data_IF_132126173814
#
_entry.id   IF_132126173814
#
_cell.length_a   1.000
_cell.length_b   1.000
_cell.length_c   1.000
_cell.angle_alpha   90.00
_cell.angle_beta   90.00
_cell.angle_gamma   90.00
#
_symmetry.space_group_name_H-M   'P 1'
#
loop_
_entity.id
_entity.type
_entity.pdbx_description
1 polymer ?
#
# COMPACT_ATOMS: atom_id res chain seq x y z
N UNK A 1 11.79 2.16 19.51
CA UNK A 1 10.69 2.31 18.16
C UNK A 1 10.61 3.39 18.06
N UNK A 2 10.27 3.28 16.33
CA UNK A 2 9.86 4.18 15.49
C UNK A 2 8.29 3.76 15.77
N UNK A 3 7.82 4.82 16.13
CA UNK A 3 6.23 5.03 16.15
C UNK A 3 5.48 5.68 14.90
N UNK A 4 4.74 4.65 14.11
CA UNK A 4 4.06 4.78 12.90
C UNK A 4 2.52 5.24 13.41
N UNK A 5 2.23 5.97 12.56
CA UNK A 5 1.19 6.57 12.85
C UNK A 5 -0.27 6.20 11.96
N UNK A 6 0.55 5.22 10.80
CA UNK A 6 -0.84 4.87 9.80
C UNK A 6 -0.68 3.46 9.44
N UNK A 7 0.68 2.83 10.32
CA UNK A 7 1.03 1.47 9.94
C UNK A 7 1.03 0.75 11.56
N UNK A 8 1.20 -0.34 11.31
CA UNK A 8 1.69 -1.27 12.79
C UNK A 8 2.59 -2.30 12.57
N UNK A 9 3.71 -2.21 12.72
CA UNK A 9 4.99 -3.25 12.55
C UNK A 9 4.87 -4.62 13.28
N UNK A 10 4.88 -5.55 12.86
CA UNK A 10 5.34 -6.96 13.78
C UNK A 10 6.49 -7.30 13.23
N UNK A 11 7.34 -7.92 13.98
CA UNK A 11 8.19 -9.52 13.77
C UNK A 11 8.10 -10.29 14.31
N UNK A 12 8.06 -11.48 13.12
CA UNK A 12 7.74 -12.85 13.95
C UNK A 12 8.80 -13.59 13.09
N UNK A 13 9.67 -14.31 13.95
CA UNK A 13 10.97 -15.10 13.14
C UNK A 13 11.30 -14.24 11.75
N UNK A 14 11.57 -14.77 10.91
CA UNK A 14 12.08 -14.16 9.80
C UNK A 14 10.92 -13.11 8.59
N UNK A 15 9.78 -12.96 9.44
CA UNK A 15 8.89 -12.50 8.62
C UNK A 15 8.66 -10.76 8.96
N UNK A 16 8.52 -9.66 8.59
CA UNK A 16 8.17 -8.91 8.79
C UNK A 16 6.61 -8.79 8.44
N UNK A 17 5.83 -8.28 9.46
CA UNK A 17 4.28 -8.04 8.98
C UNK A 17 4.09 -6.16 9.21
N UNK A 18 3.36 -5.93 7.76
CA UNK A 18 2.74 -3.99 8.00
C UNK A 18 1.29 -4.46 8.23
N UNK A 19 0.70 -3.68 8.74
CA UNK A 19 -0.40 -3.98 9.17
C UNK A 19 -1.09 -2.23 8.32
N UNK A 20 -1.56 -1.85 7.56
CA UNK A 20 -2.02 -0.92 7.24
C UNK A 20 -2.88 -0.40 8.26
N UNK A 21 -3.45 0.57 8.90
CA UNK A 21 -3.79 1.36 9.80
C UNK A 21 -4.37 2.51 10.05
N UNK A 22 -5.07 2.21 8.48
CA UNK A 22 -6.26 3.72 8.74
C UNK A 22 -7.49 3.63 9.06
N UNK A 23 -8.35 2.86 10.36
CA UNK A 23 -9.29 2.25 9.80
C UNK A 23 -10.48 3.41 9.38
N UNK A 24 -10.40 4.44 9.91
CA UNK A 24 -11.24 5.82 9.54
C UNK A 24 -11.49 5.82 8.23
N UNK A 25 -10.40 5.90 7.37
CA UNK A 25 -10.56 6.04 6.37
C UNK A 25 -10.50 4.88 5.35
N UNK A 26 -10.86 3.78 5.73
CA UNK A 26 -10.62 2.13 5.15
C UNK A 26 -9.35 2.19 4.54
N UNK A 27 -8.01 2.47 5.52
CA UNK A 27 -7.06 2.40 4.72
C UNK A 27 -6.46 2.69 3.50
N UNK A 28 -7.15 4.14 3.21
CA UNK A 28 -7.31 5.01 1.73
C UNK A 28 -5.52 5.86 2.45
N UNK A 29 -4.91 5.34 0.65
CA UNK A 29 -3.67 5.43 0.55
C UNK A 29 -3.23 6.96 0.80
N UNK A 30 -2.82 7.37 1.64
CA UNK A 30 -2.45 9.49 2.06
C UNK A 30 -0.31 8.97 1.86
N UNK A 31 -0.14 10.54 1.07
CA UNK A 31 1.56 10.42 1.53
C UNK A 31 1.98 10.21 2.25
N UNK A 32 1.52 9.98 4.08
CA UNK A 32 2.16 9.13 5.19
C UNK A 32 2.22 8.60 4.91
N UNK A 33 0.95 7.55 4.98
CA UNK A 33 1.35 6.11 4.97
C UNK A 33 2.08 5.24 3.45
N UNK A 34 1.53 6.13 2.63
CA UNK A 34 3.04 5.77 1.64
C UNK A 34 4.27 5.46 2.06
N UNK A 35 4.91 6.64 2.87
CA UNK A 35 6.04 6.98 3.13
C UNK A 35 6.35 5.90 4.21
N UNK A 36 5.84 5.60 5.06
CA UNK A 36 5.88 4.63 5.85
C UNK A 36 5.74 3.37 5.71
N UNK A 37 5.17 2.65 4.84
CA UNK A 37 5.25 1.61 4.32
C UNK A 37 6.23 1.36 3.88
N UNK A 38 6.91 2.43 2.57
CA UNK A 38 8.33 2.21 2.08
C UNK A 38 9.18 2.12 2.74
N UNK A 39 9.43 3.06 3.45
CA UNK A 39 10.58 3.22 4.83
C UNK A 39 10.80 2.14 5.25
N UNK A 40 9.90 1.39 6.00
CA UNK A 40 9.53 -0.17 6.68
C UNK A 40 9.79 -1.20 5.49
N UNK A 41 9.50 -1.40 4.19
CA UNK A 41 10.07 -2.07 3.23
C UNK A 41 11.25 -2.12 2.84
N UNK A 42 12.18 -0.64 2.83
CA UNK A 42 13.24 -0.41 2.98
C UNK A 42 14.37 -1.25 4.03
N UNK A 43 13.96 -0.80 5.02
CA UNK A 43 14.68 -1.23 6.13
C UNK A 43 14.19 -3.16 6.41
N UNK A 44 13.24 -3.66 6.22
CA UNK A 44 13.37 -5.05 6.06
C UNK A 44 14.38 -5.73 5.10
N UNK A 45 13.85 -4.82 3.81
CA UNK A 45 14.89 -5.75 2.77
C UNK A 45 16.13 -5.44 3.36
N UNK A 46 16.73 -4.46 3.84
CA UNK A 46 18.27 -4.60 4.06
C UNK A 46 18.48 -5.54 5.40
N UNK A 47 17.35 -5.80 6.10
CA UNK A 47 17.66 -6.87 6.91
C UNK A 47 17.97 -8.68 6.80
N UNK A 48 19.38 -9.35 6.47
CA UNK A 48 19.12 -10.55 6.80
C UNK A 48 18.50 -11.35 7.26
N UNK A 49 18.15 -11.07 8.12
CA UNK A 49 17.29 -11.79 8.86
C UNK A 49 15.85 -11.89 8.65
N UNK A 50 15.45 -11.41 8.12
CA UNK A 50 13.95 -10.91 7.05
C UNK A 50 14.12 -12.00 5.62
N UNK A 51 13.82 -12.81 5.35
CA UNK A 51 12.79 -13.50 4.53
C UNK A 51 11.79 -13.44 3.50
N UNK A 52 10.48 -12.77 4.18
CA UNK A 52 9.34 -12.24 3.53
C UNK A 52 8.91 -11.10 4.49
N UNK A 53 8.15 -10.32 3.71
CA UNK A 53 7.77 -9.15 4.16
C UNK A 53 6.29 -9.29 3.54
N UNK A 54 5.16 -9.02 4.78
CA UNK A 54 3.58 -9.60 4.70
C UNK A 54 3.16 -7.90 4.83
N UNK A 55 2.34 -7.88 3.31
CA UNK A 55 1.45 -6.09 3.99
C UNK A 55 -0.08 -6.88 3.76
N UNK A 56 -0.80 -6.11 5.05
CA UNK A 56 -2.32 -6.82 5.24
C UNK A 56 -3.21 -5.48 5.90
N UNK A 57 -4.38 -5.68 5.69
CA UNK A 57 -4.92 -4.29 6.28
C UNK A 57 -6.00 -4.99 7.26
N UNK A 58 -7.06 -4.55 7.28
CA UNK A 58 -8.55 -4.94 8.30
C UNK A 58 -9.23 -5.69 7.56
N UNK A 59 -10.06 -6.46 8.36
CA UNK A 59 -11.42 -7.45 7.39
C UNK A 59 -12.40 -6.79 6.41
N UNK A 60 -12.18 -5.44 7.19
CA UNK A 60 -13.10 -4.50 5.97
C UNK A 60 -12.37 -4.20 5.05
N UNK A 61 -11.21 -3.86 4.89
CA UNK A 61 -10.43 -2.83 4.01
C UNK A 61 -9.16 -3.58 4.07
N UNK A 62 -8.11 -4.42 2.84
CA UNK A 62 -7.14 -3.94 2.77
C UNK A 62 -6.67 -2.53 2.76
N UNK A 63 -7.04 -1.34 1.35
CA UNK A 63 -7.19 -0.07 1.01
C UNK A 63 -8.14 -0.27 0.33
N UNK A 64 -8.59 0.87 0.73
CA UNK A 64 -10.18 1.36 -0.07
C UNK A 64 -9.54 2.27 -1.22
N UNK A 65 -8.22 2.64 -1.75
CA UNK A 65 -7.57 3.48 -2.85
C UNK A 65 -7.40 4.82 -2.28
N UNK A 66 -6.85 5.68 -3.30
CA UNK A 66 -5.79 7.17 -2.51
C UNK A 66 -6.94 7.28 -1.79
N UNK A 67 -6.63 8.65 -1.15
CA UNK A 67 -6.83 9.24 -0.11
C UNK A 67 -7.35 10.86 -0.80
N UNK A 68 -8.58 10.54 -1.53
CA UNK A 68 -9.11 11.59 -2.46
C UNK A 68 -8.76 12.98 -1.52
N UNK A 69 -8.87 13.33 -0.17
CA UNK A 69 -9.27 14.62 0.60
C UNK A 69 -7.56 14.79 0.23
N UNK A 70 -6.71 14.40 0.27
CA UNK A 70 -5.67 14.84 -0.06
C UNK A 70 -4.84 15.27 -1.54
N UNK A 71 -5.63 14.41 -2.60
CA UNK A 71 -5.29 14.26 -4.13
C UNK A 71 -6.40 15.94 -4.88
N UNK A 72 -7.92 16.18 -4.14
CA UNK A 72 -7.95 16.87 -4.48
C UNK A 72 -8.36 18.30 -4.42
N UNK A 73 -7.37 19.30 -3.60
CA UNK A 73 -6.58 20.35 -3.74
C UNK A 73 -5.37 20.65 -4.65
N UNK A 74 -4.54 19.60 -5.13
CA UNK A 74 -3.67 19.70 -5.86
C UNK A 74 -3.99 19.25 -7.28
N UNK A 75 -2.86 20.06 -7.94
CA UNK A 75 -2.82 20.32 -9.70
C UNK A 75 -2.55 19.60 -10.28
N UNK A 76 -2.09 19.16 -11.66
CA UNK A 76 -2.21 18.36 -12.45
C UNK A 76 -0.29 18.69 -12.61
N UNK A 77 0.13 19.78 -12.12
CA UNK A 77 1.76 20.43 -11.99
C UNK A 77 2.11 19.91 -10.65
N UNK A 78 1.81 19.79 -9.55
CA UNK A 78 1.81 19.42 -8.50
C UNK A 78 1.86 18.08 -8.03
N UNK A 79 0.96 17.17 -9.10
CA UNK A 79 1.78 15.84 -8.70
C UNK A 79 2.37 15.53 -10.27
N UNK A 80 2.69 15.80 -10.83
CA UNK A 80 3.52 15.75 -11.56
C UNK A 80 4.97 16.06 -11.37
N UNK A 81 5.38 17.59 -10.70
CA UNK A 81 6.61 17.71 -10.13
C UNK A 81 7.05 16.98 -9.32
N UNK A 82 5.84 16.60 -8.05
CA UNK A 82 5.97 15.94 -6.99
C UNK A 82 6.43 14.54 -7.34
N UNK A 83 6.34 13.83 -8.88
CA UNK A 83 6.33 12.56 -8.71
C UNK A 83 5.79 11.77 -7.58
N UNK A 84 4.69 12.02 -7.52
CA UNK A 84 3.70 11.93 -6.46
C UNK A 84 3.88 10.11 -6.12
N UNK A 85 3.72 9.39 -7.48
CA UNK A 85 3.68 7.71 -7.22
C UNK A 85 4.95 7.24 -7.19
N UNK A 86 6.51 8.12 -7.36
CA UNK A 86 7.08 7.07 -7.64
C UNK A 86 7.50 6.05 -6.19
N UNK A 87 7.03 7.05 -5.38
CA UNK A 87 7.74 6.07 -4.22
C UNK A 87 7.22 4.73 -4.10
N UNK A 88 6.39 4.17 -4.86
CA UNK A 88 5.82 3.18 -4.85
C UNK A 88 6.73 2.14 -5.55
N UNK A 89 7.03 2.99 -6.82
CA UNK A 89 8.03 2.10 -7.51
C UNK A 89 9.59 1.30 -6.78
N UNK A 90 10.07 2.10 -5.33
CA UNK A 90 10.73 1.27 -4.42
C UNK A 90 10.49 0.30 -3.53
N UNK A 91 9.13 -0.23 -3.86
CA UNK A 91 8.36 -1.30 -2.99
C UNK A 91 8.61 -2.36 -4.17
N UNK A 92 8.29 -1.80 -5.65
CA UNK A 92 8.62 -3.28 -6.85
C UNK A 92 9.89 -3.07 -7.07
N UNK A 93 11.53 -2.72 -6.38
CA UNK A 93 12.45 -2.93 -6.32
C UNK A 93 12.89 -4.14 -5.23
N UNK A 94 12.20 -3.86 -4.41
CA UNK A 94 12.58 -4.81 -2.95
C UNK A 94 12.72 -6.44 -3.69
N UNK A 95 14.15 -6.98 -2.85
CA UNK A 95 14.23 -8.28 -2.86
C UNK A 95 13.40 -9.16 -2.20
N UNK A 96 13.57 -8.70 -1.34
CA UNK A 96 12.50 -9.55 -0.39
C UNK A 96 11.49 -9.85 -0.47
N UNK A 97 10.24 -11.40 -0.98
CA UNK A 97 9.46 -11.32 -0.93
C UNK A 97 8.30 -10.32 -0.54
N UNK A 98 7.65 -10.03 -1.24
CA UNK A 98 6.88 -9.26 -0.77
C UNK A 98 5.26 -9.89 -1.00
N UNK A 99 4.57 -10.23 0.14
CA UNK A 99 3.05 -10.50 0.18
C UNK A 99 1.95 -10.11 0.51
N UNK A 100 1.37 -10.10 -0.45
CA UNK A 100 -0.24 -9.23 -0.10
C UNK A 100 -1.46 -10.37 0.47
N UNK A 101 -1.86 -9.75 1.82
CA UNK A 101 -2.47 -10.61 2.45
C UNK A 101 -4.41 -9.99 2.26
N UNK A 102 -5.22 -10.39 1.80
CA UNK A 102 -5.88 -9.49 1.61
C UNK A 102 -7.72 -9.51 1.85
N UNK A 103 -8.24 -8.81 2.71
CA UNK A 103 -9.36 -8.85 2.97
C UNK A 103 -10.06 -7.58 3.19
N UNK A 104 -11.66 -8.15 2.60
CA UNK A 104 -12.55 -6.72 2.44
C UNK A 104 -12.25 -6.00 1.09
N UNK A 105 -12.40 -4.77 1.02
CA UNK A 105 -12.01 -3.87 -0.17
C UNK A 105 -10.21 -3.37 -0.49
N UNK A 106 -10.34 -3.89 -1.92
CA UNK A 106 -8.83 -3.24 -2.44
C UNK A 106 -9.23 -2.96 -3.79
N UNK A 107 -9.40 -1.50 -3.45
CA UNK A 107 -9.98 -0.60 -4.57
C UNK A 107 -8.89 0.41 -5.13
N UNK A 108 -8.49 0.64 -6.69
CA UNK A 108 -7.84 1.81 -7.15
C UNK A 108 -6.52 1.45 -6.27
N UNK A 109 -6.23 2.43 -6.32
CA UNK A 109 -4.62 2.33 -5.36
C UNK A 109 -4.16 1.48 -4.42
N UNK A 110 -5.44 0.66 -3.70
CA UNK A 110 -5.26 -0.33 -3.05
C UNK A 110 -5.03 -1.66 -3.79
N UNK A 111 -5.87 -1.74 -4.36
CA UNK A 111 -5.61 -2.99 -5.39
C UNK A 111 -4.65 -2.95 -6.19
N UNK A 112 -4.00 -1.57 -6.74
CA UNK A 112 -2.52 -1.71 -7.07
C UNK A 112 -1.29 -2.16 -5.83
N UNK A 113 -1.74 -1.78 -5.29
CA UNK A 113 -0.54 -2.31 -4.18
C UNK A 113 -0.55 -3.47 -4.07
N UNK A 114 -1.79 -4.10 -3.53
CA UNK A 114 -1.72 -5.63 -3.62
C UNK A 114 -0.92 -6.21 -5.14
N UNK A 115 -1.43 -5.50 -6.51
CA UNK A 115 -0.91 -6.75 -7.66
C UNK A 115 0.34 -6.28 -7.51
N UNK A 116 0.88 -4.68 -6.78
CA UNK A 116 2.50 -4.92 -7.17
C UNK A 116 3.55 -5.75 -6.10
N UNK A 117 2.61 -6.57 -5.01
CA UNK A 117 3.63 -7.67 -4.12
C UNK A 117 3.82 -8.88 -5.07
N UNK A 118 4.61 -9.70 -4.79
CA UNK A 118 5.10 -10.73 -5.72
C UNK A 118 3.98 -11.95 -5.26
N UNK A 119 3.21 -11.77 -4.49
CA UNK A 119 2.48 -12.96 -3.89
C UNK A 119 1.30 -12.56 -3.43
N UNK A 120 -0.01 -12.72 -4.17
CA UNK A 120 -1.15 -12.46 -3.28
C UNK A 120 -2.09 -13.32 -2.95
N UNK A 121 -2.76 -13.20 -1.75
CA UNK A 121 -3.57 -14.19 -0.75
C UNK A 121 -4.53 -13.40 -0.85
N UNK A 122 -5.80 -13.83 -0.73
CA UNK A 122 -7.21 -13.22 -0.97
C UNK A 122 -7.92 -14.11 -0.13
N UNK A 123 -8.88 -13.52 1.08
CA UNK A 123 -9.74 -14.12 1.86
C UNK A 123 -10.81 -14.06 1.01
N UNK A 124 -12.06 -14.86 0.99
CA UNK A 124 -13.35 -14.92 0.32
C UNK A 124 -14.49 -13.85 0.58
N UNK A 125 -13.85 -12.83 1.52
CA UNK A 125 -14.34 -11.50 1.88
C UNK A 125 -13.44 -10.53 0.59
N UNK A 126 -12.32 -10.81 0.09
CA UNK A 126 -11.48 -9.95 -0.72
C UNK A 126 -12.74 -9.33 -1.97
N UNK A 127 -12.13 -7.97 -2.04
CA UNK A 127 -13.16 -7.52 -3.32
C UNK A 127 -12.42 -6.33 -4.09
N UNK A 128 -11.99 -7.03 -5.04
CA UNK A 128 -10.80 -5.94 -5.76
C UNK A 128 -11.60 -5.02 -6.52
N UNK A 129 -11.15 -3.65 -7.44
CA UNK A 129 -11.82 -3.25 -8.09
C UNK A 129 -10.77 -2.15 -8.80
N UNK A 130 -10.80 -1.34 -9.86
CA UNK A 130 -10.21 -0.23 -10.43
C UNK A 130 -10.75 0.85 -10.79
N UNK A 131 -12.05 1.94 -10.22
CA UNK A 131 -13.07 2.67 -10.23
C UNK A 131 -12.37 3.71 -10.27
N UNK A 132 -11.55 4.12 -10.78
CA UNK A 132 -10.33 5.65 -11.10
C UNK A 132 -11.41 5.98 -12.52
N UNK A 133 -11.91 5.50 -13.59
CA UNK A 133 -12.93 6.13 -14.36
C UNK A 133 -14.13 6.62 -13.74
N UNK A 134 -14.66 6.17 -12.81
CA UNK A 134 -15.52 6.87 -12.06
C UNK A 134 -15.60 8.47 -11.66
N UNK A 135 -13.98 8.92 -11.24
CA UNK A 135 -13.14 10.18 -10.67
C UNK A 135 -12.77 10.84 -12.15
N UNK A 136 -12.57 10.30 -13.51
CA UNK A 136 -12.38 10.88 -14.61
C UNK A 136 -10.68 10.28 -14.63
N UNK A 137 -10.47 9.89 -14.15
CA UNK A 137 -8.77 9.28 -13.74
C UNK A 137 -8.74 7.97 -14.44
N UNK A 138 -7.19 7.55 -14.90
CA UNK A 138 -6.54 6.46 -14.85
C UNK A 138 -5.70 6.04 -13.70
N UNK A 139 -5.60 4.68 -13.80
CA UNK A 139 -4.49 4.10 -12.48
C UNK A 139 -3.74 4.76 -12.79
N UNK A 140 -2.74 4.97 -11.66
CA UNK A 140 -1.46 5.26 -10.88
C UNK A 140 -0.14 4.91 -10.98
N UNK A 141 -0.40 3.76 -10.24
CA UNK A 141 0.64 2.70 -9.68
C UNK A 141 0.94 1.57 -10.22
N UNK A 142 0.28 1.18 -12.23
CA UNK A 142 -0.11 0.25 -12.48
C UNK A 142 -1.35 -0.78 -12.95
N UNK A 143 -1.65 -0.59 -12.21
CA UNK A 143 -3.20 -1.15 -12.82
C UNK A 143 -3.49 -0.58 -14.30
N UNK A 144 -2.95 -0.37 -14.75
CA UNK A 144 -3.11 0.15 -16.07
C UNK A 144 -1.92 -0.34 -17.33
#
# INVERSE_FOLDING_TARGET
>A
MTDYETILLERRGRVGTITLNRPKALNALNSQLMREVVSVVEELDADSEIGAILITGSERAFAAGADIKEMQPKSYMDVYLDDFFAAWDRLAAARTPLIAAVSGYALGGGCELAMLCDVLIASDTAVFGQPEIKLGVIPGIGGS
#
